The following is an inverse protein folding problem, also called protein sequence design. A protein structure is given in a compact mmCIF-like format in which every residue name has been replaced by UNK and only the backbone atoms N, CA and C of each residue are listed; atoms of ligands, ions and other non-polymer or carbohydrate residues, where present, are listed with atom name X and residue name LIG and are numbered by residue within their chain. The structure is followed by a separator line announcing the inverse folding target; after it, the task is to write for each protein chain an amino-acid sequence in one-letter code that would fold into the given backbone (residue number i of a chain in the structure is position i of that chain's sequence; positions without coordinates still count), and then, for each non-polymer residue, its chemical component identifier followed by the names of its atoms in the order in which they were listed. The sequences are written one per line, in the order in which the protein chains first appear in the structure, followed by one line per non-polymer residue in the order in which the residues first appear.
data_IF_594053352956
#
_entry.id   IF_594053352956
#
_cell.length_a   1.000
_cell.length_b   1.000
_cell.length_c   1.000
_cell.angle_alpha   90.00
_cell.angle_beta   90.00
_cell.angle_gamma   90.00
#
_symmetry.space_group_name_H-M   'P 1'
#
loop_
_entity.id
_entity.type
_entity.pdbx_description
1 polymer ?
#
# COMPACT_ATOMS: atom_id res chain seq x y z
N UNK A 1 35.76 -28.36 39.00
CA UNK A 1 35.40 -29.26 38.64
C UNK A 1 34.11 -28.62 38.13
N UNK A 2 33.79 -28.52 37.13
CA UNK A 2 33.39 -28.71 35.52
C UNK A 2 32.39 -29.68 35.50
N UNK A 3 31.06 -28.93 34.57
CA UNK A 3 30.15 -29.79 33.88
C UNK A 3 28.62 -29.40 34.79
N UNK A 4 27.83 -28.58 33.40
CA UNK A 4 27.11 -28.73 32.80
C UNK A 4 26.12 -29.23 32.57
N UNK A 5 24.89 -29.34 33.06
CA UNK A 5 24.10 -29.18 31.45
C UNK A 5 22.71 -28.29 31.33
N UNK A 6 22.73 -27.56 30.14
CA UNK A 6 21.32 -27.42 29.95
C UNK A 6 20.10 -28.25 30.29
N UNK A 7 19.09 -27.13 30.64
CA UNK A 7 17.63 -27.66 30.33
C UNK A 7 17.38 -27.21 29.04
N UNK A 8 16.40 -28.77 28.66
CA UNK A 8 16.57 -28.77 26.92
C UNK A 8 15.10 -27.45 26.59
N UNK A 9 15.68 -26.57 26.17
CA UNK A 9 14.29 -25.62 26.02
C UNK A 9 14.09 -26.24 24.59
N UNK A 10 13.40 -27.53 24.48
CA UNK A 10 12.58 -27.55 23.25
C UNK A 10 12.00 -26.17 22.84
N UNK A 11 12.18 -25.11 22.45
CA UNK A 11 11.32 -23.89 21.98
C UNK A 11 11.56 -24.34 20.54
N UNK A 12 10.99 -24.94 19.89
CA UNK A 12 10.67 -25.40 18.58
C UNK A 12 9.16 -24.41 18.46
N UNK A 13 9.54 -22.99 18.93
CA UNK A 13 8.41 -22.28 18.32
C UNK A 13 8.10 -21.97 16.76
N UNK A 14 8.12 -23.37 16.28
CA UNK A 14 6.75 -23.20 15.36
C UNK A 14 5.67 -22.58 15.77
N UNK A 15 6.05 -21.29 16.40
CA UNK A 15 4.49 -20.49 16.31
C UNK A 15 3.98 -20.37 14.96
N UNK A 16 2.85 -20.88 14.70
CA UNK A 16 2.02 -20.46 14.19
C UNK A 16 1.31 -18.99 13.72
N UNK A 17 2.28 -17.75 13.92
CA UNK A 17 2.16 -16.63 13.84
C UNK A 17 2.36 -16.77 12.46
N UNK A 18 1.56 -16.43 11.75
CA UNK A 18 1.06 -15.84 10.52
C UNK A 18 1.52 -14.72 10.25
N UNK A 19 2.71 -14.35 9.62
CA UNK A 19 3.45 -12.87 9.77
C UNK A 19 2.02 -12.05 8.64
N UNK A 20 2.04 -10.48 9.41
CA UNK A 20 1.52 -9.65 8.33
C UNK A 20 1.79 -9.46 7.19
N UNK A 21 1.18 -9.09 6.56
CA UNK A 21 1.69 -8.79 4.86
C UNK A 21 0.71 -7.30 4.47
N UNK A 22 1.81 -6.18 4.03
CA UNK A 22 0.78 -5.10 3.10
C UNK A 22 0.57 -5.85 1.65
N UNK A 23 -0.62 -5.95 1.24
CA UNK A 23 -1.25 -6.36 0.27
C UNK A 23 -1.39 -5.00 -1.02
N UNK A 24 -1.02 -5.34 -1.91
CA UNK A 24 -1.70 -3.98 -3.13
C UNK A 24 -2.71 -4.74 -4.17
N UNK A 25 -3.23 -4.88 -4.12
CA UNK A 25 -3.84 -6.06 -5.17
C UNK A 25 -4.32 -5.25 -6.74
N UNK A 26 -3.81 -6.24 -7.78
CA UNK A 26 -3.72 -5.36 -8.88
C UNK A 26 -5.56 -4.66 -9.45
N UNK A 27 -5.74 -4.06 -10.05
CA UNK A 27 -7.14 -3.81 -10.50
C UNK A 27 -7.43 -5.20 -11.20
N UNK A 28 -8.56 -6.00 -10.36
CA UNK A 28 -9.29 -7.11 -10.08
C UNK A 28 -10.57 -6.64 -9.66
N UNK A 29 -11.98 -7.29 -10.42
CA UNK A 29 -13.62 -7.29 -10.03
C UNK A 29 -13.77 -7.94 -8.96
N UNK A 30 -14.54 -7.34 -7.65
CA UNK A 30 -14.82 -8.15 -6.94
C UNK A 30 -15.21 -9.26 -7.17
N UNK A 31 -14.58 -10.45 -6.35
CA UNK A 31 -15.19 -12.15 -6.60
C UNK A 31 -16.10 -12.59 -5.46
N UNK A 32 -17.13 -13.45 -6.01
CA UNK A 32 -17.65 -13.97 -5.16
C UNK A 32 -19.65 -12.83 -5.00
N UNK A 33 -19.32 -11.50 -5.00
CA UNK A 33 -20.28 -10.89 -4.45
C UNK A 33 -21.11 -10.13 -6.51
N UNK A 34 -22.45 -10.51 -5.96
CA UNK A 34 -23.26 -9.75 -7.44
C UNK A 34 -23.48 -8.32 -7.47
N UNK A 35 -22.59 -8.05 -8.04
CA UNK A 35 -22.81 -6.26 -8.12
C UNK A 35 -23.25 -5.97 -9.37
N UNK A 36 -23.92 -4.81 -9.49
CA UNK A 36 -24.41 -4.07 -10.59
C UNK A 36 -22.94 -3.86 -11.24
N UNK A 37 -23.01 -3.80 -12.51
CA UNK A 37 -21.63 -3.68 -13.66
C UNK A 37 -20.91 -2.03 -13.38
N UNK A 38 -21.56 -1.08 -13.18
CA UNK A 38 -20.94 -0.08 -13.05
C UNK A 38 -20.55 -0.21 -11.70
N UNK A 39 -20.69 -0.65 -10.89
CA UNK A 39 -20.15 -0.70 -9.43
C UNK A 39 -19.08 -1.70 -9.62
N UNK A 40 -19.17 -2.64 -9.89
CA UNK A 40 -18.26 -4.11 -10.38
C UNK A 40 -16.58 -2.77 -10.99
N UNK A 41 -17.03 -2.17 -11.95
CA UNK A 41 -16.22 -1.41 -13.02
C UNK A 41 -15.21 -0.59 -11.84
N UNK A 42 -15.90 0.20 -11.16
CA UNK A 42 -15.81 1.18 -10.33
C UNK A 42 -14.60 0.68 -9.40
N UNK A 43 -14.80 -0.53 -8.39
CA UNK A 43 -13.70 -0.87 -7.90
C UNK A 43 -13.21 -1.54 -8.14
N UNK A 44 -13.18 -2.34 -9.28
CA UNK A 44 -11.84 -2.71 -9.96
C UNK A 44 -11.18 -1.08 -10.48
N UNK A 45 -11.61 -0.37 -10.91
CA UNK A 45 -10.98 0.89 -11.19
C UNK A 45 -10.17 1.32 -10.04
N UNK A 46 -10.26 1.33 -8.65
CA UNK A 46 -9.75 1.77 -7.74
C UNK A 46 -9.46 0.62 -6.80
N UNK A 47 -8.85 -0.03 -6.66
CA UNK A 47 -8.55 -0.99 -6.03
C UNK A 47 -8.20 -0.58 -4.46
N UNK A 48 -8.25 -1.51 -3.63
CA UNK A 48 -8.04 -1.34 -2.16
C UNK A 48 -7.19 -1.94 -1.83
N UNK A 49 -6.02 -1.42 -1.39
CA UNK A 49 -4.80 -1.99 -0.57
C UNK A 49 -5.11 -2.17 1.21
N UNK A 50 -4.61 -3.41 1.39
CA UNK A 50 -5.35 -3.70 2.49
C UNK A 50 -4.05 -4.88 3.76
N UNK A 51 -4.17 -5.17 5.00
CA UNK A 51 -3.29 -5.86 5.65
C UNK A 51 -3.77 -7.40 5.28
N UNK A 52 -3.00 -8.46 5.18
CA UNK A 52 -3.68 -10.10 4.63
C UNK A 52 -2.43 -10.87 5.91
N UNK A 53 -2.42 -11.84 5.97
CA UNK A 53 -1.43 -12.81 7.00
C UNK A 53 -2.02 -14.47 5.44
N UNK A 54 -2.25 -14.37 4.60
CA UNK A 54 -2.07 -15.12 3.46
C UNK A 54 -1.36 -14.30 2.22
N UNK A 55 -0.98 -15.32 1.45
CA UNK A 55 0.06 -14.70 0.74
C UNK A 55 -1.03 -15.58 -0.60
N UNK A 56 -1.59 -15.26 -1.63
CA UNK A 56 -2.50 -15.03 -2.71
C UNK A 56 -1.53 -15.58 -4.20
N UNK A 57 -2.26 -16.26 -5.21
CA UNK A 57 -1.81 -16.41 -6.67
C UNK A 57 -2.58 -15.38 -7.54
N UNK A 58 -2.74 -14.07 -6.77
CA UNK A 58 -3.84 -12.98 -7.22
C UNK A 58 -3.17 -11.77 -7.89
N UNK A 59 -2.11 -12.03 -8.21
CA UNK A 59 -0.63 -11.00 -9.25
C UNK A 59 -0.79 -9.68 -7.87
N UNK A 60 -1.01 -9.25 -7.25
CA UNK A 60 -0.93 -8.46 -5.57
C UNK A 60 0.11 -8.45 -5.89
N UNK A 61 0.80 -7.56 -5.07
CA UNK A 61 2.17 -6.98 -4.46
C UNK A 61 1.97 -7.40 -2.78
N UNK A 62 3.04 -7.94 -2.84
CA UNK A 62 2.87 -8.02 -0.55
C UNK A 62 3.99 -7.95 -0.60
N UNK A 63 3.79 -7.22 0.61
CA UNK A 63 5.36 -6.15 1.93
C UNK A 63 5.15 -6.83 2.85
N UNK A 64 6.09 -7.21 3.44
CA UNK A 64 6.78 -8.16 4.61
C UNK A 64 7.47 -9.57 4.61
N UNK A 65 7.48 -10.28 5.35
CA UNK A 65 7.01 -10.49 6.70
C UNK A 65 6.97 -9.47 7.52
N UNK A 66 6.30 -8.74 8.01
CA UNK A 66 6.04 -7.65 9.52
C UNK A 66 5.34 -8.85 10.44
N UNK A 67 6.60 -8.79 11.58
CA UNK A 67 6.55 -9.34 13.11
C UNK A 67 6.14 -7.92 13.56
N UNK A 68 6.10 -7.15 13.31
CA UNK A 68 5.26 -5.73 14.54
C UNK A 68 4.04 -5.64 13.66
N UNK A 69 2.79 -5.97 13.90
CA UNK A 69 2.13 -6.05 13.15
C UNK A 69 1.13 -4.42 13.57
N UNK A 70 1.97 -3.30 15.18
CA UNK A 70 0.90 -2.32 15.17
C UNK A 70 1.99 -1.74 14.49
N UNK A 71 3.03 -1.53 14.70
CA UNK A 71 4.22 -0.68 13.78
C UNK A 71 3.63 -0.13 12.09
N UNK A 72 3.64 -1.70 11.87
CA UNK A 72 3.37 -1.26 10.10
C UNK A 72 2.16 -1.18 9.91
N UNK A 73 0.64 -1.36 10.53
CA UNK A 73 -0.39 -0.28 10.74
C UNK A 73 -0.07 1.41 11.13
N UNK A 74 0.70 1.61 12.04
CA UNK A 74 1.12 3.15 12.15
C UNK A 74 1.41 3.55 10.52
N UNK A 75 2.98 2.84 10.69
CA UNK A 75 3.56 3.30 9.06
C UNK A 75 2.95 3.53 7.88
N UNK A 76 2.23 2.06 7.76
CA UNK A 76 0.83 2.39 6.36
C UNK A 76 -0.08 3.56 6.30
N UNK A 77 -0.58 3.96 8.10
CA UNK A 77 -1.28 5.28 8.32
C UNK A 77 -0.57 6.32 7.52
N UNK A 78 0.42 6.27 8.17
CA UNK A 78 1.41 7.69 8.18
C UNK A 78 1.53 7.61 6.09
N UNK A 79 2.26 6.57 5.82
CA UNK A 79 2.21 6.98 4.52
C UNK A 79 1.03 7.21 3.62
N UNK A 80 -0.21 6.48 3.74
CA UNK A 80 -1.44 7.40 3.46
C UNK A 80 -1.42 8.74 3.65
N UNK A 81 -0.73 9.66 4.46
CA UNK A 81 -0.92 11.08 4.47
C UNK A 81 0.20 11.62 3.49
N UNK A 82 0.98 10.98 3.13
CA UNK A 82 1.91 11.10 1.83
C UNK A 82 1.53 10.65 0.44
N UNK A 83 0.65 9.41 0.57
CA UNK A 83 0.20 9.08 -0.67
C UNK A 83 -0.94 8.43 -0.46
N UNK A 84 -2.22 9.01 -0.90
CA UNK A 84 -3.26 9.38 -0.41
C UNK A 84 -4.49 8.53 -0.86
N UNK A 85 -3.80 7.04 -0.78
CA UNK A 85 -4.91 6.06 -1.50
C UNK A 85 -5.90 5.97 -0.80
N UNK A 86 -6.88 4.97 -1.32
CA UNK A 86 -8.46 4.66 -1.04
C UNK A 86 -8.00 3.60 0.22
N UNK A 87 -8.38 3.37 1.33
CA UNK A 87 -8.33 2.71 2.35
C UNK A 87 -9.65 2.47 2.93
N UNK A 88 -10.80 2.67 2.00
CA UNK A 88 -12.36 2.33 2.47
C UNK A 88 -12.82 1.14 2.69
N UNK A 89 -13.36 0.10 2.76
CA UNK A 89 -13.63 -0.98 2.87
C UNK A 89 -15.16 -0.78 1.33
N UNK A 90 -15.33 -1.55 0.56
CA UNK A 90 -15.86 -1.81 -0.74
C UNK A 90 -17.68 -0.98 0.19
N UNK A 91 -18.22 -1.57 1.15
CA UNK A 91 -19.46 -1.06 1.66
C UNK A 91 -19.54 0.34 1.77
N UNK A 92 -18.21 1.28 2.19
CA UNK A 92 -18.29 2.70 2.89
C UNK A 92 -17.94 3.49 1.24
N UNK A 93 -17.03 2.72 0.43
CA UNK A 93 -17.14 2.99 -1.12
C UNK A 93 -18.33 3.21 -1.92
N UNK A 94 -19.48 2.26 -1.56
CA UNK A 94 -20.42 2.15 -2.50
C UNK A 94 -21.37 3.05 -2.09
N UNK A 95 -21.60 3.79 -1.16
CA UNK A 95 -21.80 4.63 -0.89
C UNK A 95 -21.99 6.43 -1.66
N UNK A 96 -20.82 5.94 -2.49
CA UNK A 96 -20.43 7.39 -3.27
C UNK A 96 -20.81 8.55 -3.03
N UNK A 97 -20.34 9.04 -1.86
CA UNK A 97 -20.11 10.13 -0.94
C UNK A 97 -18.58 9.82 -0.20
N UNK A 98 -18.09 10.73 0.05
CA UNK A 98 -16.53 11.36 0.78
C UNK A 98 -16.74 10.73 1.99
N UNK A 99 -15.92 10.30 2.61
CA UNK A 99 -15.98 9.73 4.00
C UNK A 99 -14.81 10.74 4.95
N UNK A 100 -14.08 10.57 6.14
CA UNK A 100 -13.60 11.22 6.99
C UNK A 100 -12.48 10.86 6.31
N UNK A 101 -11.84 9.93 6.25
CA UNK A 101 -10.74 9.83 5.49
C UNK A 101 -10.64 10.65 4.41
N UNK A 102 -10.95 11.59 3.37
CA UNK A 102 -10.93 12.22 2.49
C UNK A 102 -10.84 13.57 3.19
N UNK A 103 -11.82 14.11 3.96
CA UNK A 103 -11.78 15.26 4.27
C UNK A 103 -10.54 15.76 5.24
N UNK A 104 -9.62 14.50 5.36
CA UNK A 104 -8.56 14.65 6.90
C UNK A 104 -7.42 14.13 5.58
N UNK A 105 -7.25 14.38 4.03
CA UNK A 105 -6.53 14.60 3.45
C UNK A 105 -5.61 12.83 3.32
N UNK A 106 -6.22 11.87 3.95
CA UNK A 106 -5.34 10.57 3.97
C UNK A 106 -6.38 9.52 2.56
N UNK A 107 -7.27 10.29 1.62
CA UNK A 107 -7.57 9.64 0.52
C UNK A 107 -7.90 10.44 -0.27
N UNK A 108 -7.81 10.24 -1.99
CA UNK A 108 -7.82 10.99 -2.76
C UNK A 108 -9.34 10.94 -3.40
N UNK A 109 -10.48 10.68 -2.77
CA UNK A 109 -11.99 10.56 -3.12
C UNK A 109 -12.43 9.99 -3.81
N UNK A 110 -12.03 8.57 -4.77
CA UNK A 110 -12.44 8.20 -5.59
C UNK A 110 -13.65 7.90 -5.77
N UNK A 111 -14.43 7.38 -4.47
CA UNK A 111 -15.88 7.31 -4.21
C UNK A 111 -17.13 8.11 -5.01
N UNK A 112 -16.23 9.62 -4.97
CA UNK A 112 -16.80 10.67 -5.69
C UNK A 112 -16.30 11.07 -6.86
N UNK A 113 -15.43 10.31 -7.32
CA UNK A 113 -14.83 10.80 -8.90
C UNK A 113 -13.94 11.93 -8.76
N UNK A 114 -13.33 12.43 -7.30
CA UNK A 114 -12.43 12.99 -7.15
C UNK A 114 -11.06 12.78 -8.20
N UNK A 115 -10.62 11.69 -8.41
CA UNK A 115 -9.20 11.20 -8.63
C UNK A 115 -9.57 10.51 -10.07
N UNK A 116 -8.72 10.28 -10.92
CA UNK A 116 -9.03 9.16 -12.23
C UNK A 116 -8.10 8.30 -11.76
N UNK A 117 -8.83 7.01 -12.84
CA UNK A 117 -8.46 5.57 -12.26
C UNK A 117 -6.22 5.65 -12.47
N UNK A 118 -6.14 6.10 -13.61
CA UNK A 118 -5.00 5.96 -13.86
C UNK A 118 -4.02 7.01 -13.00
N UNK A 119 -4.37 8.16 -12.05
CA UNK A 119 -3.75 8.51 -11.13
C UNK A 119 -3.63 8.09 -9.41
N UNK A 120 -5.11 7.27 -9.60
CA UNK A 120 -4.97 6.21 -7.85
C UNK A 120 -4.35 5.24 -8.03
N UNK A 121 -4.10 5.05 -9.32
CA UNK A 121 -2.87 3.57 -9.53
C UNK A 121 -1.20 4.11 -9.44
N UNK A 122 -0.93 5.78 -9.84
CA UNK A 122 0.34 6.51 -9.65
C UNK A 122 0.18 5.78 -7.76
N UNK A 123 -0.53 6.66 -7.32
CA UNK A 123 -0.47 6.30 -6.11
C UNK A 123 -0.28 5.18 -5.03
N UNK A 124 -1.00 4.00 -5.99
CA UNK A 124 -0.58 2.60 -5.52
C UNK A 124 0.81 2.40 -5.68
N UNK A 125 1.46 2.77 -6.86
CA UNK A 125 2.76 2.56 -7.33
C UNK A 125 3.89 3.11 -6.30
N UNK A 126 3.60 4.60 -6.24
CA UNK A 126 4.21 5.32 -5.14
C UNK A 126 4.48 4.71 -3.95
N UNK A 127 3.09 4.16 -3.42
CA UNK A 127 3.02 3.72 -1.96
C UNK A 127 3.65 2.59 -2.12
N UNK A 128 3.62 1.64 -3.25
CA UNK A 128 4.48 0.54 -3.43
C UNK A 128 6.07 0.56 -3.44
N UNK A 129 6.62 1.74 -4.01
CA UNK A 129 8.03 2.17 -4.25
C UNK A 129 8.39 2.26 -2.83
N UNK A 130 7.40 2.91 -1.87
CA UNK A 130 7.51 3.50 -0.60
C UNK A 130 8.43 2.46 -0.08
N UNK A 131 7.18 1.28 0.26
CA UNK A 131 7.13 0.07 0.90
C UNK A 131 8.37 -0.64 0.42
N UNK A 132 8.92 -0.84 -0.99
CA UNK A 132 10.01 -1.37 -1.48
C UNK A 132 11.55 -0.91 -1.19
N UNK A 133 11.21 0.33 -0.26
CA UNK A 133 12.33 1.34 0.16
C UNK A 133 12.79 2.02 -0.74
N UNK A 134 12.34 2.10 -2.09
CA UNK A 134 12.74 3.79 -3.05
C UNK A 134 11.88 4.66 -2.70
N UNK A 135 12.46 5.24 -0.89
CA UNK A 135 11.86 6.48 -0.60
C UNK A 135 12.23 7.86 -2.00
N UNK A 136 13.17 7.95 -2.32
CA UNK A 136 14.09 8.92 -3.12
C UNK A 136 13.01 9.02 -4.22
N UNK A 137 12.75 8.27 -4.96
CA UNK A 137 11.99 7.80 -6.18
C UNK A 137 10.65 9.15 -5.90
N UNK A 138 9.74 8.80 -4.76
CA UNK A 138 8.80 8.92 -4.16
C UNK A 138 8.42 10.05 -3.98
N UNK A 139 9.65 10.99 -3.36
CA UNK A 139 10.06 12.31 -2.89
C UNK A 139 10.47 12.74 -4.61
N UNK A 140 11.13 12.25 -5.00
CA UNK A 140 11.37 13.13 -6.13
C UNK A 140 10.24 13.92 -7.21
N UNK A 141 9.47 12.46 -7.02
CA UNK A 141 7.94 12.79 -7.86
C UNK A 141 7.13 13.87 -7.27
N UNK A 142 6.83 13.64 -6.26
CA UNK A 142 6.41 14.93 -5.33
C UNK A 142 6.51 16.08 -5.40
N UNK A 143 8.04 16.33 -5.73
CA UNK A 143 9.08 17.19 -5.97
C UNK A 143 8.53 17.89 -7.42
N UNK A 144 8.67 17.13 -8.17
CA UNK A 144 8.52 17.90 -9.71
C UNK A 144 6.99 18.04 -9.68
N UNK A 145 6.14 16.83 -9.60
CA UNK A 145 4.73 17.78 -9.48
C UNK A 145 4.23 19.24 -8.72
N UNK A 146 4.81 19.26 -7.73
CA UNK A 146 5.30 20.42 -6.48
C UNK A 146 5.97 21.57 -7.56
N UNK A 147 6.67 21.34 -8.35
CA UNK A 147 7.34 22.82 -9.09
C UNK A 147 6.24 22.84 -10.40
N UNK A 148 6.13 21.68 -10.76
CA UNK A 148 4.79 21.65 -12.04
C UNK A 148 3.80 22.67 -11.50
N UNK A 149 3.01 22.36 -10.38
CA UNK A 149 1.96 22.83 -10.02
C UNK A 149 2.38 24.48 -9.34
N UNK A 150 3.33 24.52 -8.73
CA UNK A 150 3.98 26.26 -9.00
C UNK A 150 4.41 27.12 -10.53
N UNK A 151 4.17 26.35 -11.61
CA UNK A 151 4.82 26.63 -12.89
C UNK A 151 3.24 27.16 -13.25
N UNK A 152 2.24 26.35 -13.12
CA UNK A 152 0.72 26.48 -13.27
C UNK A 152 0.19 27.30 -12.34
N UNK A 153 0.88 28.20 -11.38
CA UNK A 153 0.13 29.34 -10.15
C UNK A 153 -0.95 28.33 -9.72
N UNK A 154 -0.93 26.95 -9.52
CA UNK A 154 -1.62 26.46 -8.93
C UNK A 154 -1.13 26.14 -7.12
N UNK A 155 -1.21 27.46 -6.56
CA UNK A 155 -0.25 27.24 -4.92
C UNK A 155 -0.45 26.86 -3.97
N UNK A 156 -1.57 26.37 -4.12
CA UNK A 156 -3.20 25.42 -3.03
C UNK A 156 -2.45 24.09 -2.64
N UNK A 157 -2.42 23.60 -4.57
CA UNK A 157 -2.07 22.26 -5.41
C UNK A 157 -0.44 21.80 -4.61
N UNK A 158 0.73 23.13 -4.77
CA UNK A 158 1.87 23.05 -4.63
C UNK A 158 2.42 23.07 -2.79
N UNK A 159 1.62 23.46 -2.45
CA UNK A 159 1.37 23.71 -0.83
C UNK A 159 1.04 22.10 -0.05
N UNK A 160 -0.19 21.61 -0.62
CA UNK A 160 -0.47 20.05 0.13
C UNK A 160 0.50 19.56 -0.88
N UNK A 161 0.83 19.24 -1.48
CA UNK A 161 2.78 18.67 -2.46
C UNK A 161 3.55 18.46 -1.37
N UNK A 162 4.10 19.57 -1.04
CA UNK A 162 5.48 20.24 -0.02
C UNK A 162 5.12 19.70 1.07
N UNK A 163 3.57 19.75 1.92
CA UNK A 163 3.30 18.79 2.85
C UNK A 163 3.39 17.35 2.69
N UNK A 164 3.24 16.76 1.63
CA UNK A 164 3.22 15.23 1.38
C UNK A 164 4.99 15.10 1.39
N UNK A 165 6.19 16.08 0.69
CA UNK A 165 7.09 15.73 0.40
C UNK A 165 7.93 15.58 2.01
N UNK A 166 7.19 16.32 2.95
CA UNK A 166 7.70 16.22 4.25
C UNK A 166 7.26 15.27 5.28
N UNK A 167 6.22 14.83 4.28
CA UNK A 167 6.02 13.80 5.25
C UNK A 167 6.98 12.20 5.00
N UNK A 168 6.83 12.22 3.61
CA UNK A 168 7.63 10.93 3.15
C UNK A 168 9.20 11.02 3.79
N UNK A 169 9.83 12.46 3.88
CA UNK A 169 11.40 12.48 4.68
C UNK A 169 11.04 12.26 6.03
N UNK A 170 10.25 12.68 7.42
CA UNK A 170 9.74 12.13 8.22
C UNK A 170 9.74 10.41 8.26
N UNK A 171 9.18 9.90 7.05
CA UNK A 171 8.72 8.25 7.37
C UNK A 171 10.05 7.59 7.00
N UNK A 172 10.98 8.30 6.08
CA UNK A 172 12.12 7.38 5.51
C UNK A 172 13.52 7.66 6.75
N UNK A 173 13.07 8.88 7.78
CA UNK A 173 13.60 8.77 8.82
C UNK A 173 13.62 7.76 9.85
N UNK A 174 12.17 7.65 9.24
CA UNK A 174 11.80 6.36 11.49
C UNK A 174 11.64 5.12 10.58
N UNK A 175 11.78 4.74 9.31
CA UNK A 175 11.82 3.80 8.56
C UNK A 175 13.52 3.24 8.88
N UNK A 176 14.69 3.78 8.65
CA UNK A 176 15.80 3.61 9.06
C UNK A 176 15.57 2.73 11.00
N UNK A 177 15.01 2.79 11.32
CA UNK A 177 14.98 2.11 12.91
C UNK A 177 14.11 0.87 12.95
N UNK A 178 13.00 -0.04 11.89
CA UNK A 178 12.51 -0.61 11.55
C UNK A 178 12.70 -2.06 11.27
N UNK A 179 13.26 -2.80 12.14
CA UNK A 179 13.68 -4.17 11.24
C UNK A 179 12.85 -5.21 10.61
N UNK A 180 13.19 -4.99 8.95
CA UNK A 180 12.53 -6.00 8.14
C UNK A 180 13.36 -7.26 8.58
N UNK A 181 12.52 -8.17 8.78
CA UNK A 181 13.21 -10.08 8.66
C UNK A 181 13.08 -10.08 7.15
N UNK A 182 14.32 -9.71 6.97
CA UNK A 182 14.71 -10.41 5.11
C UNK A 182 14.73 -9.30 4.16
N UNK A 183 15.84 -8.89 3.57
CA UNK A 183 16.28 -8.14 2.64
C UNK A 183 14.87 -8.62 1.18
N UNK A 184 14.31 -7.36 0.56
CA UNK A 184 13.43 -8.04 -0.48
C UNK A 184 12.84 -9.23 -0.02
N UNK A 185 12.00 -9.59 -0.51
CA UNK A 185 10.73 -10.35 -1.16
C UNK A 185 9.67 -9.09 -1.63
N UNK A 186 10.31 -8.70 -2.59
CA UNK A 186 8.86 -8.00 -3.34
C UNK A 186 8.42 -9.78 -4.14
N UNK A 187 7.62 -10.47 -3.56
CA UNK A 187 6.81 -11.45 -4.31
C UNK A 187 5.95 -10.65 -5.01
N UNK A 188 6.40 -10.86 -6.28
CA UNK A 188 5.40 -10.39 -7.60
C UNK A 188 5.15 -12.00 -8.02
N UNK A 189 3.95 -12.10 -8.12
CA UNK A 189 2.99 -13.00 -8.58
C UNK A 189 3.45 -13.20 -9.84
N UNK A 190 4.22 -13.53 -10.23
CA UNK A 190 4.47 -13.92 -12.17
C UNK A 190 3.79 -15.02 -12.26
N UNK A 191 2.02 -14.87 -12.99
CA UNK A 191 1.78 -15.28 -13.37
C UNK A 191 1.86 -15.42 -15.05
N UNK A 192 2.50 -15.41 -15.38
CA UNK A 192 3.37 -15.13 -16.76
C UNK A 192 1.90 -16.44 -17.41
N UNK A 193 0.80 -15.15 -17.89
CA UNK A 193 -0.39 -15.77 -18.98
C UNK A 193 0.64 -15.89 -20.33
N UNK A 194 1.04 -16.74 -20.49
CA UNK A 194 1.55 -16.59 -21.93
C UNK A 194 0.49 -17.89 -22.82
N UNK A 195 -0.27 -17.73 -23.33
CA UNK A 195 -1.41 -17.93 -23.92
C UNK A 195 -1.35 -19.44 -24.54
N UNK A 196 -2.41 -19.76 -24.59
CA UNK A 196 -3.03 -21.01 -25.60
C UNK A 196 -2.66 -20.58 -27.09
N UNK A 197 -2.57 -21.57 -27.81
CA UNK A 197 -2.05 -21.02 -29.69
C UNK A 197 -1.87 -22.15 -30.29
N UNK A 198 -2.18 -23.39 -30.84
CA UNK A 198 -1.75 -24.32 -31.70
C UNK A 198 -0.94 -24.92 -32.25
N UNK A 199 -0.45 -25.90 -32.62
CA UNK A 199 0.50 -26.77 -33.62
C UNK A 199 -0.36 -28.44 -33.18
#
# INVERSE_FOLDING_TARGET
MIKRHHPRFNVRLRDDKSYLYFHIPQPQGPTGEELPATMAERLTAFPRPGFTRRLGADGGRYFGPYTDSKGIRRSVRELRAAVPFRGCADPVFRRGRVCLDYHIGICAGPCEGRISPAAHQLLLDDAAAFLSGHTGLVRARLEAAMGEASERLEFELAASLRDRVRAVEKLTEEQVTAPRLGADVDLIGLATTGGQGLG
#
